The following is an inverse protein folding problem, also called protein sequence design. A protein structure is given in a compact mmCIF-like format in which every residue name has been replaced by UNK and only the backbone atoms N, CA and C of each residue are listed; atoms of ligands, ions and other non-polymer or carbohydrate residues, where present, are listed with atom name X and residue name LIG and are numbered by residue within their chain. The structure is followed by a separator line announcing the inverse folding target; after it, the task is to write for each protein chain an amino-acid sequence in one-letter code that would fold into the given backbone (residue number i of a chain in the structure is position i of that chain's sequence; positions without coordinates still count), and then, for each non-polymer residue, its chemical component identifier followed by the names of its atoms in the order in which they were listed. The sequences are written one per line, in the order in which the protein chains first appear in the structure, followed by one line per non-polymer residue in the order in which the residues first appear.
data_IF_163201772764
#
_entry.id   IF_163201772764
#
_cell.length_a   1.000
_cell.length_b   1.000
_cell.length_c   1.000
_cell.angle_alpha   90.00
_cell.angle_beta   90.00
_cell.angle_gamma   90.00
#
_symmetry.space_group_name_H-M   'P 1'
#
loop_
_entity.id
_entity.type
_entity.pdbx_description
1 polymer ?
#
# COMPACT_ATOMS: atom_id res chain seq x y z
N UNK A 1 -60.19 20.21 25.06
CA UNK A 1 -60.04 18.77 25.09
C UNK A 1 -58.66 18.69 25.76
N UNK A 2 -58.26 18.53 26.73
CA UNK A 2 -57.11 18.27 27.75
C UNK A 2 -56.75 16.88 28.50
N UNK A 3 -55.89 16.74 27.93
CA UNK A 3 -55.38 15.27 28.20
C UNK A 3 -53.75 15.51 28.92
N UNK A 4 -54.19 15.03 30.36
CA UNK A 4 -53.20 15.21 31.30
C UNK A 4 -52.52 13.50 31.34
N UNK A 5 -51.23 13.79 31.43
CA UNK A 5 -50.25 12.47 31.62
C UNK A 5 -50.06 12.18 33.07
N UNK A 6 -50.20 11.15 33.68
CA UNK A 6 -49.68 11.15 34.98
C UNK A 6 -48.28 10.63 34.93
N UNK A 7 -47.21 10.88 35.57
CA UNK A 7 -45.94 10.34 35.56
C UNK A 7 -45.75 9.60 36.57
N UNK A 8 -45.37 8.65 36.92
CA UNK A 8 -45.65 7.69 37.89
C UNK A 8 -43.94 7.28 38.10
N UNK A 9 -43.43 8.07 39.74
CA UNK A 9 -41.91 7.91 39.97
C UNK A 9 -41.68 6.58 40.40
N UNK A 10 -41.22 5.89 39.86
CA UNK A 10 -40.68 4.34 40.90
C UNK A 10 -39.34 4.32 41.05
N UNK A 11 -38.81 4.72 42.12
CA UNK A 11 -38.28 4.64 43.08
C UNK A 11 -36.91 3.32 42.84
N UNK A 12 -35.88 3.19 42.07
CA UNK A 12 -34.97 2.53 42.23
C UNK A 12 -33.78 2.90 43.27
N UNK A 13 -33.45 2.11 44.02
CA UNK A 13 -32.63 2.61 45.20
C UNK A 13 -31.29 1.40 44.48
N UNK A 14 -30.63 2.53 44.51
CA UNK A 14 -29.26 2.22 44.01
C UNK A 14 -27.94 1.87 44.95
N UNK A 15 -28.00 0.35 44.91
CA UNK A 15 -26.83 -0.25 45.57
C UNK A 15 -25.23 0.47 45.37
N UNK A 16 -24.59 0.92 46.10
CA UNK A 16 -23.15 1.52 45.65
C UNK A 16 -22.54 0.38 45.57
N UNK A 17 -22.16 -0.18 44.53
CA UNK A 17 -21.00 -1.50 45.09
C UNK A 17 -19.83 -0.31 44.61
N UNK A 18 -18.82 -0.54 45.60
CA UNK A 18 -17.60 0.61 45.58
C UNK A 18 -16.55 -0.12 44.10
N UNK A 19 -16.69 0.14 43.34
CA UNK A 19 -15.55 -0.24 42.23
C UNK A 19 -14.15 0.13 42.78
N UNK A 20 -13.51 -0.93 43.06
CA UNK A 20 -11.82 -0.80 42.64
C UNK A 20 -11.41 0.26 42.05
N UNK A 21 -10.95 1.24 42.60
CA UNK A 21 -10.02 2.17 41.93
C UNK A 21 -9.13 1.39 40.67
N UNK A 22 -9.70 1.50 39.45
CA UNK A 22 -8.60 1.10 37.77
C UNK A 22 -7.38 1.36 38.10
N UNK A 23 -6.27 0.65 38.58
CA UNK A 23 -4.91 0.86 38.55
C UNK A 23 -4.73 1.91 37.34
N UNK A 24 -3.77 2.95 37.88
CA UNK A 24 -2.93 3.80 36.95
C UNK A 24 -2.52 2.90 35.82
N UNK A 25 -3.16 2.79 34.88
CA UNK A 25 -2.52 1.99 33.36
C UNK A 25 -1.73 3.17 32.86
N UNK A 26 -0.48 3.11 32.58
CA UNK A 26 0.19 3.96 31.97
C UNK A 26 -0.40 4.40 30.88
N UNK A 27 -0.37 5.83 30.51
CA UNK A 27 -1.49 6.47 29.67
C UNK A 27 -0.75 5.77 28.35
N UNK A 28 -1.48 4.99 27.68
CA UNK A 28 -0.79 3.89 26.46
C UNK A 28 -0.21 4.63 25.56
N UNK A 29 0.90 4.60 24.80
CA UNK A 29 1.76 4.70 24.21
C UNK A 29 0.85 4.66 23.03
N UNK A 30 0.24 5.93 22.01
CA UNK A 30 -0.31 5.66 20.47
C UNK A 30 0.47 4.53 19.75
N UNK A 31 -0.10 3.62 19.34
CA UNK A 31 0.15 2.44 17.98
C UNK A 31 0.65 3.48 17.45
N UNK A 32 2.02 2.52 16.65
CA UNK A 32 2.32 3.03 15.51
C UNK A 32 1.65 2.44 14.25
N UNK A 33 1.83 3.29 12.90
CA UNK A 33 0.73 2.57 11.69
C UNK A 33 1.86 2.73 10.32
N UNK A 34 1.93 1.02 10.24
CA UNK A 34 2.42 0.84 8.69
C UNK A 34 1.87 0.43 7.82
N UNK A 35 1.50 0.81 6.95
CA UNK A 35 0.76 0.56 5.56
C UNK A 35 1.78 -0.11 4.61
N UNK A 36 1.87 -1.42 4.31
CA UNK A 36 2.39 -1.89 3.00
C UNK A 36 0.99 -2.25 2.22
N UNK A 37 1.40 -1.29 1.13
CA UNK A 37 0.59 -1.32 -0.13
C UNK A 37 1.30 -1.49 -1.14
N UNK A 38 0.89 -3.06 -2.15
CA UNK A 38 1.34 -3.43 -3.32
C UNK A 38 1.00 -2.82 -4.17
N UNK A 39 1.29 -3.00 -5.17
CA UNK A 39 1.07 -3.18 -6.81
C UNK A 39 1.30 -3.76 -7.77
N UNK A 40 -0.73 -4.03 -8.42
CA UNK A 40 -1.00 -5.11 -9.19
C UNK A 40 -1.07 -6.69 -8.38
N UNK A 41 -1.15 -6.67 -7.50
CA UNK A 41 -1.07 -8.27 -6.88
C UNK A 41 -2.24 -8.53 -6.99
N UNK A 42 -2.71 -9.77 -7.75
CA UNK A 42 -3.63 -10.82 -7.81
C UNK A 42 -4.84 -11.06 -5.85
N UNK A 43 -5.93 -11.21 -6.33
CA UNK A 43 -7.01 -11.61 -4.56
C UNK A 43 -5.90 -12.98 -4.27
N UNK A 44 -5.78 -14.31 -5.18
CA UNK A 44 -4.93 -15.10 -4.54
C UNK A 44 -3.11 -15.23 -4.99
N UNK A 45 -2.51 -14.20 -5.24
CA UNK A 45 -1.28 -14.11 -5.10
C UNK A 45 -0.52 -13.95 -3.48
N UNK A 46 -1.26 -14.85 -2.81
CA UNK A 46 -0.50 -14.76 -1.35
C UNK A 46 -0.71 -16.43 -1.27
N UNK A 47 -0.20 -17.31 -0.42
CA UNK A 47 -0.35 -18.77 -0.18
C UNK A 47 -1.07 -18.52 0.79
N UNK A 48 -1.47 -18.04 2.11
CA UNK A 48 -2.91 -17.21 3.18
C UNK A 48 -4.01 -17.01 2.36
N UNK A 49 -4.38 -16.52 1.11
CA UNK A 49 -4.96 -16.54 0.03
C UNK A 49 -5.39 -17.48 -1.13
N UNK A 50 -4.86 -18.65 -1.12
CA UNK A 50 -5.08 -19.90 -1.64
C UNK A 50 -3.50 -20.08 -2.42
N UNK A 51 -2.77 -19.14 -3.01
CA UNK A 51 -2.10 -19.43 -4.04
C UNK A 51 -1.26 -21.05 -3.37
N UNK A 52 -1.45 -21.53 -4.61
CA UNK A 52 0.08 -22.91 -4.28
C UNK A 52 1.06 -23.26 -4.87
N UNK A 53 1.19 -22.21 -5.36
CA UNK A 53 2.80 -22.07 -6.26
C UNK A 53 3.98 -21.22 -5.90
N UNK A 54 3.18 -19.35 -5.45
CA UNK A 54 4.07 -18.88 -4.81
C UNK A 54 4.46 -18.83 -3.27
N UNK A 55 5.29 -18.35 -2.67
CA UNK A 55 6.09 -18.57 -1.85
C UNK A 55 6.16 -16.98 -1.03
N UNK A 56 4.94 -17.30 0.02
CA UNK A 56 5.22 -16.00 0.82
C UNK A 56 4.94 -15.83 2.26
N UNK A 57 6.34 -16.58 2.72
CA UNK A 57 6.24 -16.81 4.65
C UNK A 57 5.84 -15.79 5.37
N UNK A 58 5.91 -14.32 4.66
CA UNK A 58 6.08 -13.08 5.34
C UNK A 58 4.72 -12.53 5.78
N UNK A 59 4.06 -12.32 4.33
CA UNK A 59 2.88 -11.92 4.38
C UNK A 59 2.01 -13.29 5.05
N UNK A 60 1.88 -14.68 5.28
CA UNK A 60 1.37 -15.54 5.86
C UNK A 60 1.42 -15.56 7.33
N UNK A 61 2.93 -15.08 7.62
CA UNK A 61 3.25 -14.48 8.75
C UNK A 61 2.37 -13.35 9.63
N UNK A 62 1.71 -12.48 8.91
CA UNK A 62 1.18 -11.60 8.73
C UNK A 62 -0.25 -11.64 9.35
N UNK A 63 -0.70 -12.80 7.93
CA UNK A 63 -2.27 -13.45 8.39
C UNK A 63 -2.24 -14.35 9.52
N UNK A 64 -1.23 -14.99 10.22
CA UNK A 64 -1.02 -15.53 11.12
C UNK A 64 -1.31 -14.84 12.72
N UNK A 65 -0.88 -13.84 12.63
CA UNK A 65 -0.83 -12.92 13.62
C UNK A 65 -1.76 -11.19 13.44
N UNK A 66 -2.70 -11.90 12.83
CA UNK A 66 -3.46 -10.38 12.36
C UNK A 66 -5.10 -10.88 12.02
N UNK A 67 -5.84 -10.59 11.18
CA UNK A 67 -7.32 -10.92 10.39
C UNK A 67 -7.11 -10.54 8.99
N UNK A 68 -7.60 -11.76 8.69
CA UNK A 68 -7.31 -11.60 7.06
C UNK A 68 -9.23 -11.77 6.54
N UNK A 69 -9.14 -10.30 5.32
CA UNK A 69 -10.15 -10.23 5.29
C UNK A 69 -10.62 -10.93 3.42
N UNK A 70 -11.64 -11.71 3.49
CA UNK A 70 -12.03 -12.67 2.48
C UNK A 70 -12.68 -11.94 1.71
N UNK A 71 -13.04 -10.57 1.44
CA UNK A 71 -14.02 -9.65 1.05
C UNK A 71 -13.32 -8.21 1.16
N UNK A 72 -12.09 -7.88 0.70
CA UNK A 72 -11.37 -6.47 0.46
C UNK A 72 -11.38 -5.96 -0.89
N UNK A 73 -12.17 -4.98 -1.00
CA UNK A 73 -12.05 -4.17 -2.21
C UNK A 73 -11.09 -3.12 -2.16
N UNK A 74 -10.53 -2.52 -3.52
CA UNK A 74 -9.82 -1.99 -3.76
C UNK A 74 -10.62 -0.88 -5.00
N UNK A 75 -9.82 0.02 -5.88
CA UNK A 75 -10.46 0.81 -7.18
C UNK A 75 -10.32 -0.48 -7.97
N UNK A 76 -10.33 0.26 -9.94
CA UNK A 76 -9.52 -0.71 -10.78
C UNK A 76 -8.43 -0.23 -11.06
N UNK A 77 -7.63 0.84 -10.43
CA UNK A 77 -6.40 0.98 -10.89
C UNK A 77 -5.51 1.35 -9.87
N UNK A 78 -4.41 2.30 -9.86
CA UNK A 78 -3.54 2.53 -8.78
C UNK A 78 -3.52 3.53 -7.82
N UNK A 79 -3.92 5.03 -9.10
CA UNK A 79 -4.29 6.08 -8.69
C UNK A 79 -5.62 6.54 -7.74
N UNK A 80 -6.89 5.80 -8.05
CA UNK A 80 -7.66 6.27 -7.24
C UNK A 80 -7.92 5.18 -6.03
N UNK A 81 -7.32 4.38 -6.17
CA UNK A 81 -7.23 3.34 -4.58
C UNK A 81 -5.97 3.99 -3.77
N UNK A 82 -4.87 4.84 -4.09
CA UNK A 82 -4.13 5.32 -3.24
C UNK A 82 -4.69 6.91 -3.00
N UNK A 83 -5.24 7.43 -3.64
CA UNK A 83 -6.18 8.53 -3.59
C UNK A 83 -7.40 8.19 -2.24
N UNK A 84 -8.37 7.15 -2.37
CA UNK A 84 -9.38 6.62 -1.35
C UNK A 84 -8.59 6.09 -0.26
N UNK A 85 -7.66 5.52 -0.07
CA UNK A 85 -6.34 4.77 0.80
C UNK A 85 -5.93 5.95 1.72
N UNK A 86 -5.57 7.46 1.38
CA UNK A 86 -5.40 8.22 1.73
C UNK A 86 -6.19 9.53 2.54
N UNK A 87 -7.42 9.55 1.81
CA UNK A 87 -8.41 10.67 2.17
C UNK A 87 -9.49 10.20 2.56
N UNK A 88 -9.88 8.40 2.97
CA UNK A 88 -11.01 7.41 3.80
C UNK A 88 -12.27 8.16 2.45
N UNK A 89 -12.20 8.44 0.94
CA UNK A 89 -13.10 9.23 0.34
C UNK A 89 -13.08 8.64 -1.25
N UNK A 90 -14.10 8.23 -1.62
CA UNK A 90 -14.54 7.71 -2.91
C UNK A 90 -13.51 8.68 -3.70
N UNK A 91 -12.61 8.04 -4.76
CA UNK A 91 -11.91 9.05 -5.65
C UNK A 91 -12.53 9.66 -6.91
N UNK A 92 -13.62 9.60 -7.15
CA UNK A 92 -14.58 10.54 -7.52
C UNK A 92 -14.33 12.23 -6.80
N UNK A 93 -14.73 11.68 -5.77
CA UNK A 93 -15.39 12.97 -4.64
C UNK A 93 -13.74 13.93 -4.56
N UNK A 94 -12.14 13.27 -4.67
CA UNK A 94 -10.79 13.63 -4.56
C UNK A 94 -10.62 13.79 -5.95
N UNK A 95 -11.04 13.51 -7.50
CA UNK A 95 -10.64 14.27 -7.96
C UNK A 95 -9.49 13.19 -8.56
N UNK A 96 -9.22 11.90 -8.10
CA UNK A 96 -8.45 11.00 -8.67
C UNK A 96 -9.31 9.58 -8.69
N UNK A 97 -10.12 10.06 -10.01
CA UNK A 97 -11.06 8.93 -10.75
C UNK A 97 -10.32 7.62 -12.13
N UNK A 98 -9.09 8.12 -12.37
CA UNK A 98 -8.33 7.77 -13.18
C UNK A 98 -6.86 7.51 -13.29
N UNK A 99 -5.87 7.12 -14.08
CA UNK A 99 -4.46 7.20 -14.02
C UNK A 99 -3.94 8.35 -13.91
N UNK A 100 -3.46 9.07 -12.62
CA UNK A 100 -2.96 10.55 -12.92
C UNK A 100 -1.54 10.83 -13.50
N UNK A 101 -1.49 10.41 -14.79
CA UNK A 101 -0.52 10.48 -15.74
C UNK A 101 -0.42 12.10 -16.17
N UNK A 102 0.87 12.70 -15.39
CA UNK A 102 0.72 13.85 -15.49
C UNK A 102 2.23 14.87 -16.18
N UNK A 103 2.00 15.46 -16.70
CA UNK A 103 3.07 16.11 -17.43
C UNK A 103 4.17 16.95 -16.02
N UNK A 104 4.71 16.05 -15.48
CA UNK A 104 5.71 16.60 -14.57
C UNK A 104 6.35 17.68 -14.27
N UNK A 105 6.24 18.56 -15.42
CA UNK A 105 6.75 20.08 -15.61
C UNK A 105 5.49 21.24 -15.35
N UNK A 106 3.94 20.44 -15.74
CA UNK A 106 3.34 21.35 -16.03
C UNK A 106 2.24 21.35 -14.39
N UNK A 107 1.70 22.82 -14.17
CA UNK A 107 0.49 22.58 -13.33
C UNK A 107 -0.30 21.95 -13.44
N UNK A 108 -0.84 21.69 -15.31
CA UNK A 108 -2.37 21.24 -15.58
C UNK A 108 -1.97 19.79 -15.73
N UNK A 109 -1.15 19.19 -14.96
CA UNK A 109 -1.23 17.38 -14.87
C UNK A 109 -2.52 17.72 -13.55
N UNK A 110 -2.89 16.64 -14.16
CA UNK A 110 -4.00 15.85 -12.95
C UNK A 110 -3.26 15.32 -11.38
N UNK A 111 -3.40 16.16 -10.89
CA UNK A 111 -2.91 16.14 -9.21
C UNK A 111 -3.87 15.89 -8.11
N UNK A 112 -3.55 15.35 -7.25
CA UNK A 112 -4.67 15.29 -6.40
C UNK A 112 -4.89 16.57 -5.07
N UNK A 113 -5.96 17.02 -5.10
CA UNK A 113 -6.30 18.31 -5.15
C UNK A 113 -5.57 18.55 -3.30
N UNK A 114 -4.98 19.74 -2.93
CA UNK A 114 -3.91 20.00 -1.98
C UNK A 114 -5.13 20.19 -0.59
N UNK A 115 -6.24 20.48 -0.57
CA UNK A 115 -7.50 20.63 -0.34
C UNK A 115 -8.00 19.19 0.37
N UNK A 116 -7.57 17.93 -0.10
CA UNK A 116 -7.85 17.15 0.57
C UNK A 116 -7.17 16.69 1.77
N UNK A 117 -8.11 16.62 2.74
CA UNK A 117 -7.04 16.24 4.08
C UNK A 117 -6.58 14.90 3.87
N UNK A 118 -5.36 14.30 4.08
CA UNK A 118 -4.79 12.83 4.12
C UNK A 118 -4.53 12.35 5.33
N UNK A 119 -4.71 11.05 5.38
CA UNK A 119 -3.83 10.60 6.87
C UNK A 119 -2.74 10.76 7.09
N UNK A 120 -2.20 11.06 6.19
CA UNK A 120 -0.65 11.48 6.97
C UNK A 120 -1.02 12.72 7.89
N UNK A 121 -1.55 13.60 6.85
CA UNK A 121 -1.95 15.11 7.69
C UNK A 121 -2.88 15.37 9.12
N UNK A 122 -3.52 14.40 9.18
CA UNK A 122 -4.38 13.96 10.54
C UNK A 122 -3.58 13.43 11.50
N UNK A 123 -2.41 12.20 10.71
CA UNK A 123 -1.54 11.45 11.86
C UNK A 123 -0.73 12.52 12.27
N UNK A 124 -0.23 13.20 11.62
CA UNK A 124 0.87 14.30 11.74
C UNK A 124 0.35 15.40 12.70
N UNK A 125 -0.96 15.83 12.41
CA UNK A 125 -1.88 16.76 13.53
C UNK A 125 -1.63 16.12 14.74
N UNK A 126 -1.88 14.28 14.98
CA UNK A 126 -2.09 13.96 15.71
C UNK A 126 -0.78 13.62 16.78
N UNK A 127 0.40 14.24 16.59
CA UNK A 127 2.02 14.12 16.57
C UNK A 127 2.74 12.74 16.07
N UNK A 128 2.15 12.20 15.23
CA UNK A 128 3.13 11.09 14.74
C UNK A 128 3.99 11.84 13.87
N UNK A 129 5.39 10.69 13.33
CA UNK A 129 6.19 11.24 12.40
C UNK A 129 5.82 10.57 11.27
N UNK A 130 5.93 11.43 10.24
CA UNK A 130 4.91 10.62 9.03
C UNK A 130 6.12 10.22 8.03
N UNK A 131 6.31 9.17 6.86
CA UNK A 131 6.91 8.77 5.72
C UNK A 131 6.16 8.35 5.20
N UNK A 132 6.37 8.82 3.62
CA UNK A 132 6.09 7.88 2.04
C UNK A 132 7.42 7.48 1.84
N UNK A 133 7.56 5.88 1.87
CA UNK A 133 8.74 5.62 0.65
C UNK A 133 8.01 4.40 0.11
N UNK A 134 8.50 4.97 -1.52
CA UNK A 134 7.81 3.80 -2.34
C UNK A 134 7.54 4.91 -3.60
N UNK A 135 6.22 4.16 -4.55
CA UNK A 135 5.41 5.06 -5.22
C UNK A 135 4.19 5.93 -4.49
N UNK A 136 4.34 7.34 -5.43
CA UNK A 136 2.96 8.14 -4.84
C UNK A 136 2.04 7.69 -5.69
N UNK A 137 2.02 8.33 -7.17
CA UNK A 137 0.77 8.28 -8.19
C UNK A 137 -0.34 8.85 -8.05
N UNK A 138 -0.35 10.22 -7.12
CA UNK A 138 -1.40 11.08 -6.77
C UNK A 138 -1.06 12.53 -7.75
N UNK A 139 0.08 13.05 -7.87
CA UNK A 139 0.50 13.71 -9.03
C UNK A 139 2.00 13.93 -8.74
N UNK A 140 2.24 14.34 -10.09
CA UNK A 140 3.73 14.20 -10.45
C UNK A 140 4.21 15.61 -10.21
N UNK A 141 3.50 16.85 -10.22
CA UNK A 141 4.28 18.03 -10.23
C UNK A 141 4.92 18.15 -8.75
N UNK A 142 5.99 18.83 -8.89
CA UNK A 142 6.81 18.99 -7.41
C UNK A 142 6.08 19.71 -6.19
N UNK A 143 4.84 20.71 -6.54
CA UNK A 143 3.90 21.28 -6.14
C UNK A 143 3.15 20.50 -5.22
N UNK A 144 2.61 19.03 -5.60
CA UNK A 144 1.41 18.10 -5.55
C UNK A 144 1.74 16.71 -4.70
N UNK A 145 3.41 16.86 -4.77
CA UNK A 145 4.10 15.98 -3.69
C UNK A 145 3.62 15.37 -2.46
N UNK A 146 4.25 14.07 -1.94
CA UNK A 146 3.69 13.74 -0.92
C UNK A 146 4.56 14.68 0.48
N UNK A 147 5.31 15.67 0.23
CA UNK A 147 5.96 16.21 1.12
C UNK A 147 5.08 17.54 1.66
N UNK A 148 3.82 17.68 0.43
CA UNK A 148 2.42 19.16 0.36
C UNK A 148 1.10 18.29 0.92
N UNK A 149 1.45 16.81 1.03
CA UNK A 149 0.53 16.36 1.86
C UNK A 149 0.41 15.13 3.12
N UNK A 150 1.32 15.61 4.16
CA UNK A 150 0.94 15.81 5.20
C UNK A 150 2.12 14.55 5.38
N UNK A 151 3.32 14.12 4.69
CA UNK A 151 4.72 13.59 4.94
C UNK A 151 5.72 13.95 5.54
N UNK A 152 6.29 14.23 6.49
CA UNK A 152 7.56 14.91 6.93
C UNK A 152 9.04 14.38 6.27
N UNK A 153 8.67 13.01 5.50
CA UNK A 153 10.05 12.30 4.84
C UNK A 153 9.72 11.54 3.55
N UNK A 154 10.05 11.39 2.70
CA UNK A 154 9.73 10.83 0.93
C UNK A 154 11.32 10.55 0.61
N UNK A 155 10.96 9.41 -0.09
CA UNK A 155 11.70 8.74 -0.86
C UNK A 155 11.08 7.51 -1.71
N UNK A 156 11.34 8.58 -3.31
CA UNK A 156 10.49 7.34 -4.26
C UNK A 156 10.04 7.67 -5.64
N UNK A 157 9.10 7.69 -6.09
CA UNK A 157 8.31 7.40 -7.53
C UNK A 157 7.28 8.45 -7.41
N UNK A 158 6.95 10.07 -8.00
CA UNK A 158 6.02 10.54 -8.53
C UNK A 158 5.19 10.00 -9.01
N UNK A 159 5.35 8.89 -10.30
CA UNK A 159 4.28 8.46 -11.19
C UNK A 159 4.69 7.12 -11.24
N UNK A 160 3.34 6.60 -11.95
CA UNK A 160 3.04 4.91 -11.71
C UNK A 160 4.16 3.60 -11.90
N UNK A 161 5.11 3.74 -12.21
CA UNK A 161 5.98 2.65 -12.45
C UNK A 161 7.23 3.67 -13.41
N UNK A 162 8.09 2.86 -12.95
CA UNK A 162 9.86 3.02 -13.45
C UNK A 162 10.12 1.47 -13.60
N UNK A 163 11.52 1.44 -14.38
CA UNK A 163 12.57 0.28 -14.26
C UNK A 163 13.55 0.37 -13.26
N UNK A 164 13.32 -0.93 -12.52
CA UNK A 164 13.80 -0.73 -11.13
C UNK A 164 15.21 -0.39 -10.99
N UNK A 165 16.25 -0.19 -11.64
CA UNK A 165 17.55 -0.35 -11.79
C UNK A 165 17.73 0.98 -12.27
N UNK A 166 17.32 1.79 -13.06
CA UNK A 166 17.43 2.56 -14.02
C UNK A 166 16.63 3.84 -13.59
N UNK A 167 15.10 3.74 -12.50
CA UNK A 167 14.70 4.76 -12.55
C UNK A 167 14.02 5.48 -13.27
N UNK A 168 13.75 4.96 -14.92
CA UNK A 168 13.08 5.45 -15.87
C UNK A 168 11.39 5.02 -15.76
N UNK A 169 10.86 5.89 -15.76
CA UNK A 169 9.41 6.24 -16.30
C UNK A 169 9.42 5.14 -17.99
N UNK A 170 8.58 3.81 -17.87
CA UNK A 170 9.17 3.59 -19.72
C UNK A 170 7.96 3.89 -20.55
N UNK A 171 6.78 4.48 -20.00
CA UNK A 171 5.46 4.53 -20.73
C UNK A 171 5.85 5.91 -21.74
N UNK A 172 5.50 5.52 -22.46
CA UNK A 172 5.26 6.92 -24.00
C UNK A 172 6.71 6.83 -24.57
N UNK A 173 7.09 7.84 -25.60
CA UNK A 173 8.23 7.65 -26.81
C UNK A 173 9.31 8.18 -25.98
N UNK A 174 9.12 8.52 -25.28
CA UNK A 174 10.38 9.37 -24.55
C UNK A 174 10.97 9.19 -23.05
N UNK A 175 10.15 8.37 -22.20
CA UNK A 175 10.65 8.39 -21.38
C UNK A 175 10.99 9.22 -20.13
N UNK A 176 11.30 9.28 -18.97
CA UNK A 176 11.79 10.18 -18.21
C UNK A 176 11.95 9.44 -17.11
N UNK A 177 13.27 10.53 -16.27
CA UNK A 177 13.64 9.79 -15.01
C UNK A 177 12.38 10.10 -13.80
N UNK A 178 12.35 9.10 -12.78
CA UNK A 178 11.49 9.52 -11.75
C UNK A 178 11.95 8.89 -10.34
N UNK A 179 13.05 9.66 -9.89
CA UNK A 179 13.31 9.05 -8.23
C UNK A 179 13.65 10.24 -7.75
N UNK A 180 13.21 10.37 -6.40
CA UNK A 180 13.18 11.79 -5.61
C UNK A 180 13.46 11.41 -3.93
N UNK A 181 13.99 12.08 -3.57
CA UNK A 181 14.10 12.67 -2.06
C UNK A 181 14.02 13.61 -1.38
N UNK A 182 12.63 13.58 -0.63
CA UNK A 182 11.76 14.69 -0.51
C UNK A 182 11.43 15.71 -2.03
N UNK A 183 12.16 16.51 -2.08
CA UNK A 183 11.34 17.81 -3.35
C UNK A 183 12.59 17.34 -4.26
N UNK A 184 13.58 16.78 -4.17
CA UNK A 184 15.11 16.82 -4.97
C UNK A 184 14.74 15.44 -5.73
N UNK A 185 14.87 15.45 -7.31
CA UNK A 185 15.31 14.69 -7.96
C UNK A 185 16.83 14.03 -7.60
N UNK A 186 17.22 12.46 -7.22
CA UNK A 186 18.27 11.94 -7.07
C UNK A 186 18.64 10.53 -7.91
N UNK A 187 19.92 10.81 -8.48
CA UNK A 187 20.07 9.68 -9.38
C UNK A 187 20.80 8.30 -8.41
N UNK A 188 20.27 7.24 -8.54
CA UNK A 188 20.90 6.07 -8.08
C UNK A 188 20.90 4.78 -8.77
N UNK A 189 21.44 5.11 -10.07
CA UNK A 189 21.71 4.14 -11.33
C UNK A 189 22.33 3.03 -10.66
N UNK A 190 21.77 1.60 -11.11
CA UNK A 190 22.05 -0.06 -11.15
C UNK A 190 21.60 0.22 -9.22
N UNK A 191 20.91 0.37 -8.40
CA UNK A 191 20.68 0.67 -6.96
C UNK A 191 18.84 -0.28 -7.74
N UNK A 192 18.43 -1.55 -6.28
CA UNK A 192 17.56 -1.96 -7.33
C UNK A 192 16.04 -1.05 -6.00
N UNK A 193 15.40 -0.47 -6.70
CA UNK A 193 14.65 0.58 -6.38
C UNK A 193 13.56 -0.31 -4.70
N UNK A 194 13.02 -1.42 -5.12
CA UNK A 194 12.23 -2.30 -3.77
C UNK A 194 13.61 -1.96 -3.07
N UNK A 195 14.63 -2.44 -2.88
CA UNK A 195 15.67 -2.65 -1.90
C UNK A 195 15.68 -0.80 -0.96
N UNK A 196 16.21 0.01 -2.11
CA UNK A 196 16.28 1.35 -1.31
C UNK A 196 15.00 1.82 -0.80
N UNK A 197 14.01 1.80 -1.18
CA UNK A 197 12.64 2.25 -0.41
C UNK A 197 12.33 1.65 1.49
N UNK A 198 12.94 0.11 1.04
CA UNK A 198 13.02 -1.09 2.33
C UNK A 198 13.89 -0.74 3.21
N UNK A 199 15.14 -0.31 2.95
CA UNK A 199 16.08 0.22 3.83
C UNK A 199 15.80 1.73 4.33
N UNK A 200 15.27 2.70 3.79
CA UNK A 200 14.59 4.09 4.31
C UNK A 200 13.60 3.72 4.99
N UNK A 201 12.73 2.50 5.09
CA UNK A 201 11.73 2.41 5.97
C UNK A 201 12.58 2.20 7.55
N UNK A 202 13.82 0.60 7.35
CA UNK A 202 14.20 0.56 7.99
C UNK A 202 14.94 1.40 9.24
N UNK A 203 15.47 2.21 8.46
CA UNK A 203 16.22 3.49 8.75
C UNK A 203 15.47 4.76 9.89
N UNK A 204 14.38 5.02 9.18
CA UNK A 204 12.74 5.93 9.66
C UNK A 204 12.09 5.31 10.69
N UNK A 205 12.20 3.78 10.92
CA UNK A 205 11.65 2.83 12.15
C UNK A 205 12.56 2.96 12.98
N UNK A 206 14.09 2.70 13.28
CA UNK A 206 14.89 2.98 13.91
C UNK A 206 14.76 4.06 14.99
N UNK A 207 14.73 5.17 13.58
CA UNK A 207 14.76 6.49 14.33
C UNK A 207 13.49 7.41 14.66
N UNK A 208 12.96 6.44 14.54
CA UNK A 208 11.40 6.80 15.23
C UNK A 208 11.09 5.74 16.57
N UNK A 209 11.52 4.79 16.74
CA UNK A 209 11.38 3.87 17.31
C UNK A 209 10.82 4.39 19.10
N UNK A 210 11.37 5.57 19.62
CA UNK A 210 10.53 6.40 20.62
C UNK A 210 9.46 6.78 20.90
N UNK A 211 8.66 7.05 19.57
CA UNK A 211 7.85 8.08 19.45
C UNK A 211 7.09 7.70 18.48
N UNK A 212 5.39 7.64 18.37
CA UNK A 212 4.66 7.25 17.46
C UNK A 212 4.87 7.58 15.86
N UNK A 213 4.77 6.94 15.05
CA UNK A 213 5.34 7.01 13.87
C UNK A 213 3.73 6.39 12.78
N UNK A 214 3.56 6.91 11.46
CA UNK A 214 3.11 6.74 10.25
C UNK A 214 3.95 6.39 9.09
N UNK A 215 3.89 4.96 8.77
CA UNK A 215 4.80 4.53 7.34
C UNK A 215 3.97 3.52 6.74
N UNK A 216 3.76 5.03 5.26
CA UNK A 216 3.33 4.13 4.27
C UNK A 216 4.37 3.48 3.33
N UNK A 217 4.43 2.80 2.99
CA UNK A 217 4.95 1.87 1.84
C UNK A 217 4.35 1.39 1.20
N UNK A 218 4.56 2.00 0.18
CA UNK A 218 3.64 2.09 -1.35
C UNK A 218 5.26 1.26 -2.41
N UNK A 219 4.83 0.00 -2.39
CA UNK A 219 5.46 -1.04 -2.87
C UNK A 219 5.41 -0.58 -4.52
N UNK A 220 6.09 -0.57 -5.55
CA UNK A 220 6.21 -0.49 -6.87
C UNK A 220 6.13 -1.83 -7.42
N UNK A 221 5.98 -2.55 -6.97
CA UNK A 221 6.04 -4.14 -6.97
C UNK A 221 4.71 -5.15 -6.24
N UNK A 222 4.22 -6.21 -7.07
CA UNK A 222 4.25 -6.78 -8.18
C UNK A 222 4.26 -5.82 -9.67
N UNK A 223 4.08 -4.63 -9.70
CA UNK A 223 3.51 -4.37 -10.72
C UNK A 223 4.75 -4.22 -12.11
N UNK A 224 4.81 -4.25 -13.25
CA UNK A 224 5.53 -4.51 -14.16
C UNK A 224 6.57 -3.03 -14.42
N UNK A 225 7.93 -3.05 -14.70
CA UNK A 225 8.82 -4.50 -14.72
C UNK A 225 8.62 -5.66 -14.17
N UNK A 226 8.50 -6.73 -14.69
CA UNK A 226 8.70 -7.92 -13.73
C UNK A 226 10.62 -8.38 -13.28
N UNK A 227 10.61 -6.83 -12.63
CA UNK A 227 12.18 -7.63 -12.29
C UNK A 227 12.24 -7.33 -10.82
N UNK A 228 12.43 -9.07 -10.34
CA UNK A 228 12.92 -9.83 -9.61
C UNK A 228 14.43 -9.94 -8.89
N UNK A 229 14.90 -10.10 -7.77
CA UNK A 229 15.76 -10.73 -7.18
C UNK A 229 15.98 -12.03 -7.81
N UNK A 230 17.26 -12.01 -8.04
CA UNK A 230 17.94 -13.29 -8.94
C UNK A 230 17.81 -14.69 -8.59
N UNK A 231 17.83 -14.92 -6.82
CA UNK A 231 17.46 -15.81 -6.11
C UNK A 231 16.33 -16.17 -6.04
N UNK A 232 15.08 -15.54 -5.78
CA UNK A 232 13.61 -15.76 -6.39
C UNK A 232 13.41 -15.59 -7.62
N UNK A 233 13.91 -15.67 -8.36
CA UNK A 233 13.86 -15.66 -10.13
C UNK A 233 13.77 -17.14 -10.55
N UNK A 234 15.04 -17.75 -9.64
CA UNK A 234 15.57 -19.24 -9.88
C UNK A 234 14.53 -20.18 -9.03
N UNK A 235 13.87 -19.97 -7.88
CA UNK A 235 12.72 -20.73 -7.34
C UNK A 235 11.74 -21.01 -8.75
N UNK A 236 11.28 -20.16 -9.43
CA UNK A 236 10.28 -20.53 -10.13
C UNK A 236 10.88 -20.77 -11.54
N UNK A 237 12.22 -21.36 -12.19
CA UNK A 237 11.96 -21.63 -13.83
C UNK A 237 11.24 -22.76 -14.39
N UNK A 238 10.50 -23.68 -13.78
CA UNK A 238 9.78 -24.53 -13.98
C UNK A 238 8.42 -24.23 -14.22
N UNK A 239 7.85 -22.93 -14.10
CA UNK A 239 6.63 -22.23 -14.48
C UNK A 239 6.37 -21.51 -15.58
N UNK A 240 5.21 -21.52 -16.66
CA UNK A 240 5.54 -20.91 -17.58
C UNK A 240 5.29 -19.51 -17.66
N UNK A 241 5.95 -18.83 -18.43
CA UNK A 241 5.46 -17.52 -18.59
C UNK A 241 4.07 -16.94 -18.77
N UNK A 242 3.22 -15.97 -18.63
CA UNK A 242 3.93 -15.07 -17.61
C UNK A 242 4.00 -15.55 -16.22
N UNK A 243 3.35 -16.07 -15.54
CA UNK A 243 3.42 -16.86 -14.44
C UNK A 243 4.66 -16.96 -13.46
N UNK A 244 5.83 -17.33 -14.69
CA UNK A 244 7.40 -17.30 -13.78
C UNK A 244 8.02 -16.12 -13.44
N UNK A 245 7.69 -14.71 -14.34
CA UNK A 245 8.41 -13.74 -13.96
C UNK A 245 7.87 -13.10 -12.19
N UNK A 246 6.28 -12.97 -12.90
CA UNK A 246 5.10 -12.65 -11.62
C UNK A 246 5.56 -13.13 -10.39
N UNK A 247 5.70 -14.62 -10.33
CA UNK A 247 5.85 -15.35 -9.04
C UNK A 247 7.23 -15.13 -8.35
N UNK A 248 8.17 -14.38 -9.55
CA UNK A 248 9.46 -14.45 -8.59
C UNK A 248 9.19 -12.95 -8.07
N UNK A 249 8.34 -12.28 -8.26
CA UNK A 249 8.35 -10.28 -8.14
C UNK A 249 7.47 -10.31 -6.76
N UNK A 250 6.33 -11.61 -6.98
CA UNK A 250 5.53 -11.38 -5.97
C UNK A 250 6.37 -12.27 -4.73
N UNK A 251 7.12 -12.80 -5.13
CA UNK A 251 8.20 -13.66 -3.97
C UNK A 251 9.27 -12.48 -2.94
N UNK A 252 9.94 -11.64 -4.09
CA UNK A 252 10.44 -10.44 -3.88
C UNK A 252 9.79 -9.76 -2.99
N UNK A 253 8.55 -9.23 -2.84
CA UNK A 253 8.15 -8.46 -2.22
C UNK A 253 7.77 -8.77 -0.64
N UNK A 254 7.76 -10.09 -1.02
CA UNK A 254 7.37 -10.63 0.30
C UNK A 254 8.36 -10.78 1.19
N UNK A 255 9.36 -10.98 0.78
CA UNK A 255 10.63 -11.04 1.48
C UNK A 255 11.08 -9.70 1.67
N UNK A 256 10.53 -8.23 1.26
CA UNK A 256 10.70 -7.20 2.01
C UNK A 256 9.69 -6.64 2.50
N UNK A 257 8.67 -7.35 2.33
CA UNK A 257 7.79 -7.24 4.02
C UNK A 257 7.87 -8.13 5.04
N UNK A 258 8.71 -9.02 5.03
CA UNK A 258 9.48 -9.69 6.04
C UNK A 258 10.94 -9.15 6.93
N UNK A 259 11.27 -8.41 5.80
CA UNK A 259 12.76 -7.34 6.81
C UNK A 259 11.88 -6.28 7.24
N UNK A 260 10.90 -5.83 6.92
CA UNK A 260 9.57 -4.82 7.71
C UNK A 260 9.36 -5.02 8.82
N UNK A 261 8.11 -6.68 8.78
CA UNK A 261 8.00 -7.39 10.22
C UNK A 261 9.23 -7.80 11.42
N UNK A 262 10.70 -8.39 10.54
CA UNK A 262 11.84 -8.35 11.45
C UNK A 262 11.92 -7.11 12.31
N UNK A 263 11.99 -6.26 11.69
CA UNK A 263 12.61 -5.18 11.83
C UNK A 263 11.71 -4.56 13.54
N UNK A 264 10.15 -4.54 13.37
CA UNK A 264 9.35 -4.31 13.88
C UNK A 264 9.67 -4.70 15.44
N UNK A 265 10.11 -6.30 15.24
CA UNK A 265 10.42 -8.01 16.31
C UNK A 265 11.15 -7.18 16.53
N UNK A 266 12.48 -7.38 16.33
CA UNK A 266 13.76 -7.07 16.90
C UNK A 266 13.68 -5.76 17.83
N UNK A 267 12.91 -4.51 17.36
CA UNK A 267 13.48 -3.32 18.15
C UNK A 267 11.92 -3.47 19.14
N UNK A 268 11.27 -4.72 19.53
CA UNK A 268 10.01 -5.07 20.54
C UNK A 268 8.62 -3.96 19.85
N UNK A 269 8.48 -3.32 18.76
CA UNK A 269 7.29 -2.75 18.54
C UNK A 269 6.33 -3.19 18.10
N UNK A 270 6.78 -4.46 17.31
CA UNK A 270 5.26 -5.10 16.41
C UNK A 270 4.09 -5.62 17.30
N UNK A 271 3.84 -5.51 18.32
CA UNK A 271 2.53 -5.20 19.27
C UNK A 271 2.54 -4.27 19.37
N UNK A 272 2.66 -3.26 19.27
CA UNK A 272 2.02 -2.29 19.52
C UNK A 272 2.11 -1.12 18.24
N UNK A 273 2.09 -2.17 17.25
CA UNK A 273 1.99 -1.71 15.67
C UNK A 273 1.37 -1.70 15.12
N UNK A 274 -0.36 -0.89 14.66
CA UNK A 274 -0.99 -2.14 13.30
C UNK A 274 -0.26 -1.58 12.18
N UNK A 275 -0.20 -2.70 11.37
CA UNK A 275 0.15 -3.16 10.17
C UNK A 275 -1.00 -4.01 8.97
N UNK A 276 -1.10 -2.62 8.28
CA UNK A 276 -2.33 -2.89 7.33
C UNK A 276 -1.07 -3.48 6.09
N UNK A 277 -1.78 -4.69 5.56
CA UNK A 277 -1.39 -4.82 3.73
C UNK A 277 -2.76 -5.26 3.09
N UNK A 278 -2.53 -4.51 2.05
CA UNK A 278 -3.33 -4.57 0.78
C UNK A 278 -2.71 -4.50 -0.92
N UNK A 279 -3.25 -5.03 -1.57
CA UNK A 279 -2.92 -4.56 -2.77
C UNK A 279 -3.77 -2.87 -3.70
N UNK A 280 -3.36 -2.61 -4.61
CA UNK A 280 -3.86 -1.22 -4.83
C UNK A 280 -5.26 -1.77 -6.04
N UNK A 281 -5.14 -3.03 -6.79
CA UNK A 281 -5.77 -3.07 -7.52
C UNK A 281 -5.72 -4.89 -7.75
N UNK A 282 -6.20 -5.64 -8.84
CA UNK A 282 -6.31 -7.04 -9.07
C UNK A 282 -5.16 -6.92 -10.22
N UNK A 283 -4.68 -8.04 -10.50
CA UNK A 283 -3.21 -8.51 -11.69
C UNK A 283 -3.37 -7.36 -12.39
N UNK A 284 -2.23 -6.77 -13.30
CA UNK A 284 -2.27 -6.53 -14.65
C UNK A 284 -2.30 -7.79 -15.61
N UNK A 285 -2.99 -7.41 -17.01
CA UNK A 285 -2.96 -8.10 -18.02
C UNK A 285 -1.80 -7.39 -19.13
N UNK A 286 -2.12 -6.08 -18.60
CA UNK A 286 -0.75 -5.35 -19.74
C UNK A 286 0.28 -5.74 -20.32
N UNK A 287 0.50 -5.27 -21.94
CA UNK A 287 1.55 -6.02 -22.12
C UNK A 287 2.27 -4.48 -23.25
N UNK A 288 3.60 -3.69 -23.00
CA UNK A 288 4.09 -2.38 -23.27
C UNK A 288 5.25 -2.91 -24.09
N UNK A 289 6.05 -2.06 -25.15
CA UNK A 289 7.10 -1.69 -25.25
C UNK A 289 7.29 -0.75 -25.72
N UNK A 290 8.84 -0.22 -25.43
CA UNK A 290 9.23 1.28 -26.01
C UNK A 290 8.63 1.28 -27.37
N UNK A 291 8.50 2.60 -27.28
CA UNK A 291 7.82 3.02 -29.31
C UNK A 291 8.85 4.04 -29.51
N UNK A 292 9.76 4.72 -28.72
CA UNK A 292 10.53 6.01 -29.34
C UNK A 292 11.88 4.90 -29.78
N UNK A 293 12.25 5.57 -30.98
CA UNK A 293 13.99 5.38 -31.14
C UNK A 293 14.61 5.79 -29.78
N UNK A 294 14.34 6.87 -29.62
CA UNK A 294 15.57 7.69 -28.77
C UNK A 294 14.90 7.65 -26.93
N UNK A 295 14.60 6.66 -26.57
CA UNK A 295 14.26 6.50 -25.47
C UNK A 295 14.85 6.93 -24.36
N UNK A 296 14.67 7.63 -23.06
CA UNK A 296 15.52 8.12 -22.44
C UNK A 296 16.30 7.37 -21.01
N UNK A 297 15.35 5.82 -20.75
CA UNK A 297 16.09 4.76 -20.44
C UNK A 297 17.45 4.11 -21.23
N UNK A 298 17.82 4.28 -22.11
CA UNK A 298 18.86 3.85 -23.23
C UNK A 298 18.07 2.63 -23.50
N UNK A 299 16.59 1.65 -23.30
CA UNK A 299 16.25 0.81 -23.97
C UNK A 299 16.16 1.21 -25.44
N UNK A 300 16.15 -0.20 -26.25
CA UNK A 300 15.72 0.39 -27.55
C UNK A 300 14.30 0.37 -27.69
N UNK A 301 14.15 0.86 -29.06
CA UNK A 301 13.02 0.71 -29.53
C UNK A 301 12.46 -0.74 -29.69
N UNK A 302 11.35 -1.21 -29.20
CA UNK A 302 10.48 -2.77 -29.34
C UNK A 302 11.21 -3.40 -27.69
N UNK A 303 11.96 -2.77 -26.96
CA UNK A 303 12.37 -3.39 -25.73
C UNK A 303 10.77 -3.70 -24.90
N UNK A 304 10.35 -4.90 -24.00
CA UNK A 304 9.19 -5.15 -24.00
C UNK A 304 9.41 -5.21 -22.06
N UNK A 305 8.29 -4.54 -21.19
CA UNK A 305 8.30 -4.27 -20.34
C UNK A 305 7.20 -4.54 -19.41
N UNK A 306 6.12 -4.74 -20.11
CA UNK A 306 4.73 -4.96 -19.68
C UNK A 306 4.42 -6.26 -18.80
N UNK A 307 3.55 -6.76 -18.22
CA UNK A 307 3.02 -7.80 -17.37
C UNK A 307 2.77 -8.93 -18.48
N UNK A 308 3.22 -9.28 -19.60
CA UNK A 308 3.87 -10.29 -20.49
C UNK A 308 1.89 -11.06 -20.40
N UNK A 309 0.95 -10.11 -20.62
CA UNK A 309 -0.36 -11.22 -20.40
C UNK A 309 -0.87 -11.38 -19.07
N UNK A 310 0.21 -11.49 -17.80
CA UNK A 310 -0.32 -11.01 -16.86
C UNK A 310 -0.18 -12.74 -16.19
N UNK A 311 0.86 -12.23 -15.10
CA UNK A 311 0.64 -13.52 -14.43
C UNK A 311 0.33 -13.77 -13.01
N UNK A 312 -0.68 -13.14 -12.90
CA UNK A 312 -1.86 -13.19 -11.39
C UNK A 312 -2.87 -13.52 -11.38
N UNK A 313 -3.37 -14.31 -10.26
CA UNK A 313 -4.27 -14.91 -9.97
C UNK A 313 -5.95 -14.32 -8.72
N UNK A 314 -6.52 -14.55 -9.78
CA UNK A 314 -8.12 -13.81 -9.56
C UNK A 314 -9.08 -15.43 -9.09
N UNK A 315 -8.65 -16.71 -9.60
CA UNK A 315 -9.38 -17.74 -9.36
C UNK A 315 -10.54 -17.62 -9.95
N UNK A 316 -11.59 -17.82 -9.32
CA UNK A 316 -12.99 -17.76 -10.61
C UNK A 316 -13.65 -16.21 -10.55
N UNK A 317 -12.91 -15.33 -9.92
CA UNK A 317 -13.10 -14.54 -10.24
C UNK A 317 -13.23 -13.36 -11.58
N UNK A 318 -13.96 -13.38 -12.57
CA UNK A 318 -13.00 -12.56 -13.78
C UNK A 318 -12.91 -11.23 -13.65
N UNK A 319 -12.05 -10.68 -14.81
CA UNK A 319 -11.42 -9.55 -14.73
C UNK A 319 -10.09 -9.54 -14.21
N UNK A 320 -9.21 -7.92 -14.47
CA UNK A 320 -8.12 -7.43 -14.00
C UNK A 320 -7.90 -6.43 -13.96
N UNK A 321 -6.88 -5.67 -13.68
CA UNK A 321 -6.74 -4.14 -13.25
C UNK A 321 -7.16 -3.45 -14.50
N UNK A 322 -7.89 -2.21 -14.35
CA UNK A 322 -8.65 -1.85 -15.18
C UNK A 322 -10.21 -2.06 -15.20
N UNK A 323 -10.74 -3.18 -14.68
CA UNK A 323 -11.66 -3.15 -14.83
C UNK A 323 -12.82 -3.55 -13.50
N UNK A 324 -14.14 -3.20 -13.37
CA UNK A 324 -15.21 -3.12 -12.21
C UNK A 324 -15.27 -4.58 -11.56
N UNK A 325 -15.30 -5.46 -12.13
CA UNK A 325 -15.21 -7.15 -12.03
C UNK A 325 -14.32 -7.26 -10.95
N UNK A 326 -15.02 -8.28 -10.00
CA UNK A 326 -14.19 -9.16 -8.88
C UNK A 326 -12.83 -9.12 -8.92
N UNK A 327 -12.19 -9.78 -9.82
CA UNK A 327 -10.69 -9.86 -10.05
C UNK A 327 -10.26 -8.21 -10.56
N UNK A 328 -10.21 -7.71 -11.31
CA UNK A 328 -10.11 -6.23 -11.39
C UNK A 328 -9.78 -5.34 -9.19
N UNK A 329 -10.94 -5.22 -9.29
CA UNK A 329 -11.09 -4.91 -7.84
C UNK A 329 -11.20 -5.70 -6.26
N UNK A 330 -11.32 -6.68 -6.27
CA UNK A 330 -11.22 -7.56 -5.02
C UNK A 330 -9.63 -7.81 -4.73
N UNK A 331 -9.38 -7.48 -3.69
CA UNK A 331 -7.67 -7.49 -3.14
C UNK A 331 -7.58 -8.19 -2.27
N UNK A 332 -6.34 -8.93 -1.70
CA UNK A 332 -5.76 -9.13 -0.48
C UNK A 332 -5.45 -8.18 -0.12
N UNK A 333 -6.32 -8.31 1.68
CA UNK A 333 -6.29 -7.27 2.52
C UNK A 333 -6.31 -8.39 4.31
N UNK A 334 -4.99 -7.68 4.83
CA UNK A 334 -4.56 -8.08 6.15
C UNK A 334 -4.52 -7.19 7.44
N UNK A 335 -5.03 -6.60 8.26
CA UNK A 335 -4.56 -6.19 8.91
C UNK A 335 -4.11 -6.89 10.38
N UNK A 336 -3.07 -6.38 11.24
CA UNK A 336 -2.73 -6.94 12.24
C UNK A 336 -2.23 -5.80 13.83
N UNK A 337 -2.24 -5.74 14.63
CA UNK A 337 -2.44 -5.41 15.44
C UNK A 337 -2.28 -6.41 17.24
N UNK A 338 -1.40 -7.14 17.32
CA UNK A 338 -1.62 -8.04 18.23
C UNK A 338 -1.66 -7.63 19.52
N UNK A 339 -1.47 -6.45 19.88
CA UNK A 339 -2.04 -5.77 21.37
C UNK A 339 -3.58 -6.13 21.17
N UNK A 340 -4.14 -5.29 19.89
CA UNK A 340 -5.48 -5.40 20.41
C UNK A 340 -6.81 -6.45 19.29
N UNK A 341 -6.15 -6.76 18.25
CA UNK A 341 -6.90 -7.65 17.56
C UNK A 341 -6.75 -9.50 17.56
N UNK A 342 -7.87 -10.10 17.26
CA UNK A 342 -7.73 -11.31 17.04
C UNK A 342 -6.51 -11.95 16.39
N UNK A 343 -5.82 -13.13 16.28
CA UNK A 343 -4.86 -13.47 15.64
C UNK A 343 -5.75 -14.83 14.58
N UNK A 344 -4.79 -15.28 13.93
CA UNK A 344 -5.36 -16.52 12.66
C UNK A 344 -6.56 -16.44 12.65
N UNK A 345 -7.52 -15.24 11.99
CA UNK A 345 -8.81 -14.98 12.16
C UNK A 345 -8.87 -14.33 10.66
N UNK A 346 -10.13 -15.56 9.89
CA UNK A 346 -10.46 -14.57 8.87
C UNK A 346 -11.97 -14.16 8.72
N UNK A 347 -12.31 -12.97 8.34
CA UNK A 347 -13.41 -11.99 8.30
C UNK A 347 -14.17 -11.99 6.92
N UNK A 348 -15.33 -12.38 6.78
CA UNK A 348 -16.22 -12.42 5.43
C UNK A 348 -16.95 -10.89 5.59
N UNK A 349 -16.66 -10.00 6.25
CA UNK A 349 -17.21 -8.82 5.80
C UNK A 349 -16.63 -7.96 4.84
N UNK A 350 -17.83 -7.23 4.26
CA UNK A 350 -16.76 -6.37 3.11
C UNK A 350 -15.89 -5.14 3.70
N UNK A 351 -14.93 -4.81 3.07
CA UNK A 351 -13.90 -4.17 3.68
C UNK A 351 -13.07 -3.33 2.24
N UNK A 352 -13.27 -2.04 2.24
CA UNK A 352 -12.77 -1.17 0.91
C UNK A 352 -11.53 -0.42 1.48
N UNK A 353 -10.56 0.37 0.80
CA UNK A 353 -9.34 0.65 1.45
C UNK A 353 -9.34 2.34 1.69
N UNK A 354 -11.00 2.42 1.31
CA UNK A 354 -11.34 3.75 2.27
C UNK A 354 -11.50 3.70 3.56
N UNK A 355 -12.05 2.29 4.42
CA UNK A 355 -12.06 2.54 5.56
C UNK A 355 -10.88 2.17 6.57
N UNK A 356 -9.75 2.18 6.08
CA UNK A 356 -8.57 2.18 6.99
C UNK A 356 -8.20 3.46 7.82
N UNK A 357 -8.64 4.57 6.78
CA UNK A 357 -8.50 6.38 7.25
C UNK A 357 -9.03 6.41 8.16
N UNK A 358 -10.71 5.63 8.86
CA UNK A 358 -11.30 6.19 9.42
C UNK A 358 -11.36 5.11 11.18
N UNK A 359 -10.60 3.83 10.64
CA UNK A 359 -10.27 2.85 11.71
C UNK A 359 -9.04 2.96 12.37
#
# INVERSE_FOLDING_TARGET
MKWLYLAACLGLASTNAAGTPATDGKKGRRPNVVILFTDDQGTLDARCFGSRDLRTPNIDKLAKTGVRFTQAYAHTVCCPSRAALLTGRHPQRSGVNTWMQGDMKGKAGRNMALEEITLAETLKAAGYRTALFGKWHLGAHRDHGPMKQGFDEFFGIRDGFIDNFNHYFLHGDKGYHDLYEGTTEVTRKGDYFPEMVVSRSLEFIERNRDRPFFLYLGFNIPHYPEQALKEHAALYRELPMPRRSYAAVVTTTDHYIGKILDRLEKLGLRKDTIVIFQSDNGHSTESYAIRGAEHASGYPKGHRYGANGGGGNTGKWIGGKGTFLEGGIRTPAIISYPARLPQDTARGQVVTVMDWYPT
#
